data_IF_496316383197
#
_entry.id   IF_496316383197
#
_cell.length_a   1.000
_cell.length_b   1.000
_cell.length_c   1.000
_cell.angle_alpha   90.00
_cell.angle_beta   90.00
_cell.angle_gamma   90.00
#
_symmetry.space_group_name_H-M   'P 1'
#
loop_
_entity.id
_entity.type
_entity.pdbx_description
1 polymer ?
#
# COMPACT_ATOMS: atom_id res chain seq x y z
N UNK A 1 -4.66 -22.97 8.71
CA UNK A 1 -5.53 -22.24 9.42
C UNK A 1 -5.88 -21.19 10.19
N UNK A 2 -4.42 -20.09 10.30
CA UNK A 2 -3.93 -19.32 11.16
C UNK A 2 -4.67 -18.41 10.37
N UNK A 3 -4.53 -17.71 9.10
CA UNK A 3 -4.89 -16.85 8.38
C UNK A 3 -6.48 -16.62 8.18
N UNK A 4 -7.28 -17.49 8.52
CA UNK A 4 -8.57 -17.13 8.73
C UNK A 4 -8.59 -15.62 10.00
N UNK A 5 -7.85 -16.37 10.90
CA UNK A 5 -8.17 -15.17 12.05
C UNK A 5 -7.53 -13.65 11.58
N UNK A 6 -6.90 -13.46 11.52
CA UNK A 6 -6.24 -12.23 10.69
C UNK A 6 -6.81 -11.53 9.64
N UNK A 7 -7.71 -12.52 8.82
CA UNK A 7 -8.93 -11.92 7.84
C UNK A 7 -10.42 -11.29 8.16
N UNK A 8 -10.54 -12.11 9.19
CA UNK A 8 -11.64 -12.06 10.34
C UNK A 8 -11.55 -10.30 10.96
N UNK A 9 -10.31 -9.90 11.45
CA UNK A 9 -9.99 -8.27 11.79
C UNK A 9 -10.39 -7.71 10.70
N UNK A 10 -8.92 -7.85 9.93
CA UNK A 10 -9.38 -7.33 8.31
C UNK A 10 -10.50 -6.63 7.51
N UNK A 11 -11.60 -7.57 7.49
CA UNK A 11 -12.78 -7.08 7.51
C UNK A 11 -13.89 -6.51 8.42
N UNK A 12 -14.06 -6.63 9.32
CA UNK A 12 -14.28 -5.66 10.03
C UNK A 12 -13.57 -4.11 10.43
N UNK A 13 -12.30 -4.31 10.15
CA UNK A 13 -11.65 -2.81 9.95
C UNK A 13 -12.28 -2.09 8.59
N UNK A 14 -12.36 -3.19 7.21
CA UNK A 14 -13.02 -2.72 6.45
C UNK A 14 -14.11 -1.95 6.02
N UNK A 15 -15.49 -2.77 7.05
CA UNK A 15 -16.10 -1.79 7.59
C UNK A 15 -16.41 -0.57 8.05
N UNK A 16 -15.41 0.00 8.57
CA UNK A 16 -15.31 1.32 9.10
C UNK A 16 -14.56 2.02 8.13
N UNK A 17 -13.50 1.73 7.72
CA UNK A 17 -12.05 2.14 7.11
C UNK A 17 -12.14 1.22 5.57
N UNK A 18 -13.04 1.86 4.75
CA UNK A 18 -12.65 1.27 3.44
C UNK A 18 -11.91 0.95 2.71
N UNK A 19 -10.89 2.22 3.16
CA UNK A 19 -9.32 2.56 2.54
C UNK A 19 -8.44 1.78 3.43
N UNK A 20 -8.42 0.88 3.96
CA UNK A 20 -7.60 -0.12 4.19
C UNK A 20 -6.89 -1.02 3.64
N UNK A 21 -5.50 -1.36 3.49
CA UNK A 21 -5.14 -2.23 2.66
C UNK A 21 -4.82 -3.94 3.86
N UNK A 22 -4.42 -4.98 3.04
CA UNK A 22 -3.80 -6.27 3.46
C UNK A 22 -2.36 -6.58 3.24
N UNK A 23 -1.42 -6.75 3.65
CA UNK A 23 -0.15 -7.10 3.22
C UNK A 23 0.13 -8.36 3.99
N UNK A 24 0.65 -9.72 3.55
CA UNK A 24 1.10 -11.24 4.30
C UNK A 24 2.70 -11.10 3.70
N UNK A 25 3.46 -11.68 4.56
CA UNK A 25 4.84 -12.46 4.00
C UNK A 25 4.81 -13.23 4.79
N UNK A 26 6.00 -14.06 4.38
CA UNK A 26 6.40 -15.53 5.56
C UNK A 26 6.27 -15.48 7.01
N UNK A 27 6.64 -14.12 7.81
CA UNK A 27 6.55 -13.89 8.76
C UNK A 27 5.41 -12.87 9.32
N UNK A 28 4.75 -12.27 8.78
CA UNK A 28 3.87 -11.09 9.38
C UNK A 28 2.37 -10.80 8.16
N UNK A 29 1.81 -10.21 8.80
CA UNK A 29 0.72 -9.71 8.13
C UNK A 29 0.74 -8.17 8.78
N UNK A 30 0.39 -7.31 7.82
CA UNK A 30 0.00 -5.84 7.93
C UNK A 30 -1.03 -5.20 7.54
N UNK A 31 -2.08 -4.79 8.00
CA UNK A 31 -3.07 -3.97 7.46
C UNK A 31 -2.55 -2.59 8.32
N UNK A 32 -2.80 -1.97 7.38
CA UNK A 32 -2.80 -0.73 6.65
C UNK A 32 -4.00 -0.01 7.37
N UNK A 33 -4.35 1.11 8.00
CA UNK A 33 -5.99 1.65 8.20
C UNK A 33 -5.94 2.79 7.76
N UNK A 34 -6.95 3.00 7.44
CA UNK A 34 -7.46 4.32 6.36
C UNK A 34 -6.34 4.98 5.51
N UNK A 35 -6.53 4.62 4.82
CA UNK A 35 -5.30 5.24 4.08
C UNK A 35 -5.54 6.37 3.02
N UNK A 36 -4.63 7.07 2.64
CA UNK A 36 -4.60 8.08 1.56
C UNK A 36 -3.87 7.60 0.60
N UNK A 37 -4.59 7.35 -0.47
CA UNK A 37 -3.96 6.64 -1.42
C UNK A 37 -3.59 7.62 -2.75
N UNK A 38 -2.61 7.32 -3.37
CA UNK A 38 -1.43 7.71 -4.11
C UNK A 38 -1.82 7.42 -5.18
N UNK A 39 -2.67 8.19 -6.80
CA UNK A 39 -3.08 7.59 -7.79
C UNK A 39 -2.09 8.33 -8.49
N UNK A 40 -1.58 7.69 -9.90
CA UNK A 40 -1.08 8.14 -10.76
C UNK A 40 -2.33 8.93 -12.00
N UNK A 41 -3.56 8.82 -11.83
CA UNK A 41 -4.57 9.21 -12.14
C UNK A 41 -4.62 10.89 -11.32
N UNK A 42 -4.82 11.44 -10.64
CA UNK A 42 -4.16 12.29 -9.75
C UNK A 42 -3.72 13.13 -9.48
N UNK A 43 -2.34 12.77 -9.53
CA UNK A 43 -1.02 13.51 -8.92
C UNK A 43 0.48 12.55 -9.95
N UNK A 44 1.09 13.48 -10.85
CA UNK A 44 2.84 13.01 -11.43
C UNK A 44 3.41 12.82 -10.66
N UNK A 45 4.03 11.51 -11.30
CA UNK A 45 5.32 11.40 -10.71
C UNK A 45 5.93 12.42 -9.66
N UNK A 46 6.40 13.45 -10.29
CA UNK A 46 7.12 14.55 -9.29
C UNK A 46 6.08 15.12 -8.28
N UNK A 47 5.32 14.85 -8.22
CA UNK A 47 4.72 15.33 -6.68
C UNK A 47 4.78 13.62 -5.63
N UNK A 48 4.54 12.94 -6.90
CA UNK A 48 4.52 11.16 -5.63
C UNK A 48 5.74 11.88 -4.82
N UNK A 49 7.07 11.91 -5.84
CA UNK A 49 7.95 12.04 -4.90
C UNK A 49 8.19 13.19 -4.21
N UNK A 50 7.37 14.32 -4.39
CA UNK A 50 7.86 15.21 -2.70
C UNK A 50 6.88 14.40 -2.22
N UNK A 51 5.84 14.11 -1.92
CA UNK A 51 5.53 13.54 -1.26
C UNK A 51 5.86 12.35 -0.15
N UNK A 52 6.75 11.55 -1.24
CA UNK A 52 7.86 10.74 -0.46
C UNK A 52 8.74 10.98 0.35
N UNK A 53 9.45 12.62 -0.06
CA UNK A 53 10.54 12.89 0.71
C UNK A 53 9.72 13.31 1.73
N UNK A 54 8.93 13.92 1.61
CA UNK A 54 8.00 15.02 3.35
C UNK A 54 7.23 14.13 4.01
N UNK A 55 6.96 12.51 3.39
CA UNK A 55 6.63 11.47 4.33
C UNK A 55 8.30 11.14 4.91
N UNK A 56 9.32 10.71 4.65
CA UNK A 56 10.60 10.29 5.16
C UNK A 56 10.92 11.43 6.12
N UNK A 57 10.64 12.60 6.29
CA UNK A 57 11.16 13.51 6.86
C UNK A 57 10.51 14.12 8.08
N UNK A 58 9.36 12.84 8.26
CA UNK A 58 8.30 12.66 9.35
C UNK A 58 8.76 11.92 10.29
N UNK A 59 8.82 11.52 11.76
CA UNK A 59 8.61 10.50 12.41
C UNK A 59 7.80 9.35 11.61
N UNK A 60 8.67 7.93 11.59
CA UNK A 60 7.50 6.61 11.46
C UNK A 60 6.85 6.49 12.52
N UNK A 61 5.58 5.89 12.30
CA UNK A 61 4.38 5.44 12.78
C UNK A 61 5.48 3.87 13.30
N UNK A 62 5.78 3.46 13.09
CA UNK A 62 6.68 2.02 12.89
C UNK A 62 7.40 1.88 11.78
N UNK A 63 8.69 0.94 12.40
CA UNK A 63 9.43 0.41 11.39
C UNK A 63 9.19 -0.07 9.60
N UNK A 64 7.95 -0.36 9.69
CA UNK A 64 7.11 -1.05 8.92
C UNK A 64 6.23 0.59 7.67
N UNK A 65 6.08 1.54 8.39
CA UNK A 65 5.59 2.64 7.84
C UNK A 65 5.79 3.23 6.85
N UNK A 66 5.10 3.65 5.72
CA UNK A 66 5.88 4.29 4.43
C UNK A 66 4.71 3.72 3.55
N UNK A 67 4.73 4.00 1.90
CA UNK A 67 3.95 3.77 0.63
C UNK A 67 3.79 2.69 0.52
N UNK A 68 2.26 1.82 0.72
CA UNK A 68 2.57 0.52 0.21
C UNK A 68 1.69 0.57 -0.88
N UNK A 69 2.05 -0.18 -2.16
CA UNK A 69 1.73 -0.54 -3.34
C UNK A 69 2.12 -0.78 -4.55
N UNK A 70 1.78 -0.58 -5.77
CA UNK A 70 2.45 -1.07 -6.99
C UNK A 70 2.92 0.00 -7.51
N UNK A 71 3.86 -0.14 -8.58
CA UNK A 71 3.88 0.35 -9.93
C UNK A 71 3.60 -0.56 -11.17
N UNK A 72 2.74 -0.15 -11.84
CA UNK A 72 2.81 -1.09 -12.99
C UNK A 72 3.52 -1.15 -14.15
N UNK A 73 3.76 -2.05 -14.88
CA UNK A 73 4.80 -2.62 -16.22
C UNK A 73 5.10 -1.18 -16.87
N UNK A 74 3.79 -0.68 -17.57
CA UNK A 74 4.06 0.41 -17.77
C UNK A 74 4.69 1.79 -17.40
N UNK A 75 5.19 2.20 -16.20
CA UNK A 75 5.61 2.72 -15.34
C UNK A 75 7.12 2.77 -15.92
N UNK A 76 7.91 2.07 -16.48
CA UNK A 76 8.95 2.14 -17.35
C UNK A 76 8.79 3.36 -18.49
N UNK A 77 7.22 3.67 -18.90
CA UNK A 77 7.31 4.29 -19.94
C UNK A 77 7.79 6.24 -19.62
N UNK A 78 7.85 6.11 -18.20
CA UNK A 78 8.31 7.80 -17.75
C UNK A 78 9.77 7.58 -17.89
N UNK A 79 10.76 6.30 -18.11
CA UNK A 79 12.07 6.42 -18.50
C UNK A 79 12.41 6.09 -19.70
N UNK A 80 11.86 5.33 -20.55
CA UNK A 80 11.89 4.94 -21.77
C UNK A 80 10.84 5.07 -22.71
N UNK A 81 11.70 5.38 -24.00
CA UNK A 81 10.58 5.49 -25.09
C UNK A 81 9.97 4.05 -25.63
N UNK A 82 8.94 3.42 -25.04
CA UNK A 82 8.24 1.96 -25.51
C UNK A 82 7.09 2.42 -26.40
N UNK A 83 6.46 1.33 -27.19
CA UNK A 83 5.56 1.76 -28.02
C UNK A 83 4.06 1.19 -26.99
N UNK A 84 3.27 1.85 -27.03
CA UNK A 84 2.13 1.22 -25.91
C UNK A 84 1.59 0.50 -26.55
N UNK A 85 1.53 -0.95 -25.88
CA UNK A 85 0.24 -1.85 -26.42
C UNK A 85 -0.91 -1.12 -26.37
N UNK A 86 -1.10 -1.63 -27.40
CA UNK A 86 -2.94 -1.35 -27.88
C UNK A 86 -4.06 -2.28 -27.52
N UNK A 87 -3.06 -3.59 -27.18
CA UNK A 87 -4.06 -4.93 -26.61
C UNK A 87 -4.39 -4.61 -24.87
N UNK A 88 -5.11 -3.89 -24.40
CA UNK A 88 -5.35 -3.37 -22.85
C UNK A 88 -6.40 -4.19 -22.55
N UNK A 89 -6.54 -4.87 -21.90
CA UNK A 89 -7.97 -5.12 -20.83
C UNK A 89 -8.39 -3.86 -20.08
N UNK A 90 -7.93 -3.28 -19.85
CA UNK A 90 -8.72 -2.34 -18.42
C UNK A 90 -6.96 -1.65 -18.61
N UNK A 91 -7.22 0.18 -18.14
CA UNK A 91 -6.28 1.08 -17.88
C UNK A 91 -6.26 1.09 -16.42
N UNK A 92 -5.35 0.43 -15.53
CA UNK A 92 -4.30 0.81 -14.42
C UNK A 92 -3.37 2.53 -14.52
N UNK A 93 -3.87 2.67 -13.43
CA UNK A 93 -2.42 3.61 -13.19
C UNK A 93 -0.92 3.43 -13.33
N UNK A 94 -0.70 4.47 -13.62
CA UNK A 94 1.05 4.29 -13.19
C UNK A 94 1.90 3.75 -12.50
N UNK A 95 1.54 4.14 -10.98
CA UNK A 95 1.42 3.51 -9.95
C UNK A 95 -0.24 4.00 -8.85
N UNK A 96 0.18 3.12 -7.96
CA UNK A 96 -1.15 3.31 -7.18
C UNK A 96 -0.50 3.09 -5.71
N UNK A 97 0.10 4.26 -4.74
CA UNK A 97 0.01 3.78 -3.02
C UNK A 97 -0.58 4.08 -2.27
N UNK A 98 -0.89 3.15 -1.23
CA UNK A 98 -1.83 3.87 -0.22
C UNK A 98 -1.06 4.23 1.34
N UNK A 99 -0.92 5.05 1.79
CA UNK A 99 -0.38 5.87 2.98
C UNK A 99 -0.75 5.61 4.37
N UNK A 100 -0.81 4.72 5.02
CA UNK A 100 -1.83 4.46 5.82
C UNK A 100 -1.41 5.38 7.27
N UNK A 101 -3.24 5.52 7.73
CA UNK A 101 -2.76 6.49 9.14
C UNK A 101 -2.19 5.76 10.35
N UNK A 102 -2.23 4.50 10.48
CA UNK A 102 -2.49 3.45 11.63
C UNK A 102 -2.57 1.92 10.99
N UNK A 103 -1.84 1.18 11.86
CA UNK A 103 -1.05 -0.13 11.37
C UNK A 103 -1.57 -0.91 12.27
N UNK A 104 -1.86 -2.41 11.61
CA UNK A 104 -2.20 -3.84 12.85
C UNK A 104 -1.24 -4.46 12.26
N UNK A 105 0.21 -4.87 12.92
CA UNK A 105 0.62 -6.33 12.34
C UNK A 105 0.23 -7.47 13.15
N UNK A 106 0.35 -8.26 12.89
CA UNK A 106 0.16 -9.99 13.24
C UNK A 106 1.51 -10.20 12.76
N UNK A 107 2.48 -10.72 13.88
CA UNK A 107 3.50 -11.54 13.93
C UNK A 107 3.63 -13.09 13.84
N UNK A 108 3.32 -13.71 12.86
CA UNK A 108 2.99 -14.66 12.91
C UNK A 108 3.78 -16.53 13.70
N UNK A 109 5.15 -16.00 14.02
CA UNK A 109 6.09 -16.66 14.74
C UNK A 109 5.25 -16.44 16.36
N UNK A 110 5.17 -15.30 16.90
CA UNK A 110 4.66 -15.13 18.02
C UNK A 110 3.52 -14.92 18.58
N UNK A 111 2.74 -15.17 17.01
CA UNK A 111 1.11 -14.85 17.15
C UNK A 111 0.64 -13.98 17.68
N UNK A 112 1.25 -12.49 18.22
CA UNK A 112 1.22 -11.63 18.85
C UNK A 112 0.39 -10.19 17.83
N UNK A 113 -0.35 -9.83 18.02
CA UNK A 113 -0.98 -8.60 17.37
C UNK A 113 -0.21 -7.07 18.32
N UNK A 114 0.17 -5.56 17.49
CA UNK A 114 0.67 -4.60 17.65
C UNK A 114 -0.06 -4.07 16.68
N UNK A 115 -0.16 -2.85 17.74
CA UNK A 115 -1.21 -1.31 16.77
C UNK A 115 0.20 -0.45 17.62
N UNK A 116 0.10 0.24 16.11
CA UNK A 116 0.76 1.56 16.11
C UNK A 116 -0.18 2.70 15.52
#
# INVERSE_FOLDING_TARGET
MFVKNVNFYYRQILEKFENSYFAEDLTKVIIGIDCDYLDANELSFSEFKAKYYEALSKNKICDFAGFFGVFSANFVSLFEKIPLSSKKNYDFPLFLFANAKAYLIYEKNSKMFFKF
#
